data_IF_992400789600
#
_entry.id   IF_992400789600
#
_cell.length_a   1.000
_cell.length_b   1.000
_cell.length_c   1.000
_cell.angle_alpha   90.00
_cell.angle_beta   90.00
_cell.angle_gamma   90.00
#
_symmetry.space_group_name_H-M   'P 1'
#
loop_
_entity.id
_entity.type
_entity.pdbx_description
1 polymer ?
#
# COMPACT_ATOMS: atom_id res chain seq x y z
N UNK A 1 -19.19 70.68 -3.04
CA UNK A 1 -18.59 68.99 -4.06
C UNK A 1 -18.16 68.03 -3.25
N UNK A 2 -18.69 66.90 -2.57
CA UNK A 2 -18.53 66.49 -2.11
C UNK A 2 -17.36 65.30 -2.67
N UNK A 3 -16.34 65.29 -1.67
CA UNK A 3 -15.24 64.11 -2.42
C UNK A 3 -15.77 63.18 -1.48
N UNK A 4 -15.23 62.10 -1.94
CA UNK A 4 -15.75 60.21 -1.74
C UNK A 4 -14.69 59.74 -1.29
N UNK A 5 -14.56 59.09 0.26
CA UNK A 5 -13.28 58.37 0.51
C UNK A 5 -13.37 57.01 -0.22
N UNK A 6 -11.72 56.53 -1.01
CA UNK A 6 -11.34 55.66 -1.47
C UNK A 6 -11.22 54.20 -0.17
N UNK A 7 -12.03 53.22 -0.42
CA UNK A 7 -11.94 52.27 0.41
C UNK A 7 -11.06 51.47 -0.37
N UNK A 8 -10.14 50.87 0.96
CA UNK A 8 -9.23 49.67 0.31
C UNK A 8 -9.68 48.63 0.05
N UNK A 9 -8.37 48.29 -0.95
CA UNK A 9 -8.32 46.82 -1.30
C UNK A 9 -7.11 45.95 -0.95
N UNK A 10 -7.75 45.29 0.16
CA UNK A 10 -6.98 44.07 0.73
C UNK A 10 -6.57 42.81 -0.42
N UNK A 11 -5.76 42.12 -0.37
CA UNK A 11 -5.50 40.95 -0.84
C UNK A 11 -6.75 39.76 -1.17
N UNK A 12 -7.04 39.26 -1.94
CA UNK A 12 -7.94 38.58 -2.59
C UNK A 12 -7.46 37.18 -2.00
N UNK A 13 -7.39 36.59 -0.52
CA UNK A 13 -7.12 34.90 -0.62
C UNK A 13 -7.97 34.27 -1.99
N UNK A 14 -7.39 33.67 -2.93
CA UNK A 14 -7.15 32.59 -3.68
C UNK A 14 -7.26 31.76 -2.87
N UNK A 15 -9.04 31.27 -2.39
CA UNK A 15 -9.97 30.34 -1.99
C UNK A 15 -9.99 29.46 -3.04
N UNK A 16 -9.01 28.45 -3.65
CA UNK A 16 -8.84 27.66 -4.69
C UNK A 16 -10.20 26.06 -4.25
N UNK A 17 -11.13 27.01 -5.01
CA UNK A 17 -12.58 26.28 -5.20
C UNK A 17 -11.85 24.62 -5.70
N UNK A 18 -11.72 23.73 -4.71
CA UNK A 18 -11.17 22.21 -5.55
C UNK A 18 -12.35 22.64 -6.92
N UNK A 19 -11.89 21.31 -7.98
CA UNK A 19 -12.72 21.17 -9.09
C UNK A 19 -12.85 19.83 -8.64
N UNK A 20 -14.81 19.47 -8.88
CA UNK A 20 -15.51 18.76 -8.42
C UNK A 20 -14.97 17.74 -9.84
N UNK A 21 -14.45 16.38 -9.28
CA UNK A 21 -13.87 15.02 -9.69
C UNK A 21 -12.41 14.87 -9.98
N UNK A 22 -11.58 15.97 -9.26
CA UNK A 22 -10.12 15.36 -8.73
C UNK A 22 -10.01 14.06 -7.88
N UNK A 23 -9.55 13.34 -7.93
CA UNK A 23 -8.89 12.05 -7.07
C UNK A 23 -8.08 12.48 -6.61
N UNK A 24 -7.94 13.41 -5.14
CA UNK A 24 -7.02 13.83 -4.34
C UNK A 24 -6.36 13.05 -3.28
N UNK A 25 -5.35 13.31 -2.58
CA UNK A 25 -4.40 12.81 -1.48
C UNK A 25 -5.54 12.28 -0.67
N UNK A 26 -6.37 12.92 -0.15
CA UNK A 26 -7.84 12.68 0.89
C UNK A 26 -8.12 11.49 0.60
N UNK A 27 -8.75 11.67 -0.81
CA UNK A 27 -10.13 10.55 -1.12
C UNK A 27 -8.92 9.02 -1.35
N UNK A 28 -7.71 9.20 -1.89
CA UNK A 28 -6.78 8.28 -1.57
C UNK A 28 -6.46 7.44 -0.31
N UNK A 29 -6.05 8.44 0.39
CA UNK A 29 -5.78 7.81 1.69
C UNK A 29 -7.36 6.97 2.43
N UNK A 30 -8.52 8.01 2.57
CA UNK A 30 -9.61 7.45 2.48
C UNK A 30 -9.95 6.17 2.25
N UNK A 31 -9.49 6.17 0.73
CA UNK A 31 -9.66 4.28 0.10
C UNK A 31 -8.95 3.73 0.50
N UNK A 32 -7.51 3.86 0.89
CA UNK A 32 -5.96 2.87 1.94
C UNK A 32 -7.02 2.80 3.22
N UNK A 33 -7.31 3.49 3.73
CA UNK A 33 -7.51 3.46 5.19
C UNK A 33 -9.48 2.25 5.05
N UNK A 34 -10.05 2.28 4.22
CA UNK A 34 -11.45 1.80 4.17
C UNK A 34 -10.83 0.40 4.04
N UNK A 35 -9.62 -0.20 3.14
CA UNK A 35 -9.61 -1.79 2.65
C UNK A 35 -8.65 -2.07 3.74
N UNK A 36 -7.72 -1.08 4.70
CA UNK A 36 -6.61 -1.63 4.83
C UNK A 36 -6.68 -0.86 6.28
N UNK A 37 -7.75 -1.25 7.26
CA UNK A 37 -7.34 -0.09 8.51
C UNK A 37 -6.38 0.21 9.14
N UNK A 38 -5.75 -1.47 9.46
CA UNK A 38 -4.64 -1.72 10.48
C UNK A 38 -3.14 -1.55 10.34
N UNK A 39 -3.46 -0.42 9.10
CA UNK A 39 -2.22 -0.02 8.77
C UNK A 39 -1.80 1.43 9.31
N UNK A 40 -0.96 2.12 9.46
CA UNK A 40 -0.96 3.57 9.46
C UNK A 40 -0.09 3.97 7.77
N UNK A 41 -1.49 4.76 7.34
CA UNK A 41 -1.21 5.53 6.17
C UNK A 41 -0.38 6.63 6.01
N UNK A 42 0.41 7.38 5.10
CA UNK A 42 1.30 8.49 4.69
C UNK A 42 1.29 8.32 3.35
N UNK A 43 0.71 9.78 2.85
CA UNK A 43 0.42 9.84 1.23
C UNK A 43 1.47 10.70 1.27
N UNK A 44 2.59 10.51 -0.03
CA UNK A 44 3.40 11.36 -0.51
C UNK A 44 2.91 11.99 -1.50
N UNK A 45 3.51 13.53 -1.31
CA UNK A 45 3.36 14.68 -2.05
C UNK A 45 4.37 14.19 -3.47
N UNK A 46 3.46 13.81 -4.54
CA UNK A 46 4.05 13.85 -5.87
C UNK A 46 4.22 15.22 -6.81
N UNK A 47 5.31 15.45 -7.25
CA UNK A 47 5.33 16.08 -8.59
C UNK A 47 4.71 15.91 -9.43
N UNK A 48 4.53 14.69 -9.93
CA UNK A 48 3.74 14.33 -11.17
C UNK A 48 2.49 13.77 -11.18
N UNK A 49 1.92 14.88 -11.80
CA UNK A 49 0.35 14.71 -11.80
C UNK A 49 -0.06 13.25 -12.83
N UNK A 50 -1.31 13.03 -11.74
CA UNK A 50 -1.73 11.75 -11.72
C UNK A 50 -0.87 10.92 -11.32
N UNK A 51 0.21 11.08 -10.48
CA UNK A 51 0.95 10.17 -9.74
C UNK A 51 0.41 10.38 -8.56
N UNK A 52 0.03 9.45 -7.15
CA UNK A 52 -0.03 9.46 -6.10
C UNK A 52 0.48 8.20 -5.61
N UNK A 53 1.22 8.53 -4.53
CA UNK A 53 2.49 7.09 -3.78
C UNK A 53 2.10 7.51 -2.18
N UNK A 54 1.49 6.22 -1.02
CA UNK A 54 1.51 6.48 -0.16
C UNK A 54 2.14 4.88 0.39
N UNK A 55 2.82 5.44 1.48
CA UNK A 55 3.03 4.13 2.48
C UNK A 55 2.54 3.58 3.99
N UNK A 56 2.15 2.45 3.69
CA UNK A 56 1.20 2.05 4.81
C UNK A 56 2.02 1.08 5.78
N UNK A 57 2.10 1.24 6.99
CA UNK A 57 3.55 0.61 8.20
C UNK A 57 2.54 0.29 9.53
N UNK A 58 2.72 -1.11 9.35
CA UNK A 58 2.06 -2.21 10.44
C UNK A 58 2.87 -2.54 11.80
N UNK A 59 3.12 -1.97 12.85
CA UNK A 59 3.70 -1.95 13.98
C UNK A 59 3.38 -3.14 15.02
N UNK A 60 3.74 -3.61 15.73
CA UNK A 60 3.53 -4.20 17.14
C UNK A 60 4.48 -4.15 17.96
N UNK A 61 3.90 -3.18 18.70
CA UNK A 61 4.92 -2.77 20.03
C UNK A 61 6.01 -1.49 19.73
N UNK A 62 7.19 -1.78 19.99
CA UNK A 62 8.46 -1.03 19.22
C UNK A 62 9.30 -1.87 18.20
N UNK A 63 8.15 -2.69 17.70
CA UNK A 63 8.63 -3.73 16.33
C UNK A 63 7.83 -3.24 15.27
N UNK A 64 8.37 -3.29 13.93
CA UNK A 64 7.98 -2.93 12.88
C UNK A 64 7.65 -4.34 11.71
N UNK A 65 6.00 -4.90 11.97
CA UNK A 65 5.99 -6.00 11.45
C UNK A 65 6.16 -6.00 9.85
N UNK A 66 5.16 -4.89 9.11
CA UNK A 66 5.51 -4.97 7.57
C UNK A 66 5.28 -3.51 7.30
N UNK A 67 5.61 -3.34 6.00
CA UNK A 67 5.91 -2.37 5.42
C UNK A 67 5.18 -2.59 3.76
N UNK A 68 4.15 -1.77 3.61
CA UNK A 68 3.18 -1.57 2.01
C UNK A 68 3.77 -0.48 1.35
N UNK A 69 4.03 -0.36 0.27
CA UNK A 69 4.09 1.09 -0.96
C UNK A 69 2.63 0.96 -1.78
N UNK A 70 1.67 1.65 -1.85
CA UNK A 70 1.01 1.73 -3.05
C UNK A 70 1.19 3.35 -4.05
N UNK A 71 1.06 2.64 -5.09
CA UNK A 71 1.09 4.25 -6.12
C UNK A 71 -0.07 3.96 -6.39
N UNK A 72 -0.93 5.22 -7.10
CA UNK A 72 -2.03 5.40 -7.96
C UNK A 72 -1.80 5.96 -9.17
N UNK A 73 -1.43 5.55 -10.31
CA UNK A 73 -0.99 6.05 -11.67
C UNK A 73 -2.38 6.51 -12.27
N UNK A 74 -2.47 7.51 -12.52
CA UNK A 74 -3.63 8.20 -13.85
C UNK A 74 -2.77 8.52 -14.89
N UNK A 75 -3.16 7.89 -16.13
CA UNK A 75 -2.19 8.20 -17.35
C UNK A 75 -4.02 8.09 -18.67
N UNK A 76 -3.62 9.08 -19.04
CA UNK A 76 -4.75 9.02 -20.49
C UNK A 76 -5.85 8.67 -19.59
N UNK A 77 -6.53 8.47 -18.80
CA UNK A 77 -7.51 8.42 -18.34
C UNK A 77 -7.76 6.72 -17.98
N UNK A 78 -6.42 5.56 -17.83
CA UNK A 78 -6.31 4.75 -16.88
C UNK A 78 -5.62 4.46 -16.02
N UNK A 79 -6.47 4.52 -15.11
CA UNK A 79 -6.15 4.10 -13.43
C UNK A 79 -5.30 2.44 -13.58
N UNK A 80 -4.36 3.07 -12.95
CA UNK A 80 -3.45 1.79 -12.11
C UNK A 80 -3.15 2.12 -10.76
N UNK A 81 -3.14 0.86 -10.04
CA UNK A 81 -2.62 1.08 -8.80
C UNK A 81 -1.22 -0.28 -8.88
N UNK A 82 -0.66 -0.07 -8.60
CA UNK A 82 0.70 -0.77 -7.83
C UNK A 82 0.67 -0.97 -6.40
N UNK A 83 0.80 -1.78 -5.82
CA UNK A 83 0.95 -2.02 -4.55
C UNK A 83 2.54 -3.20 -4.46
N UNK A 84 2.77 -2.88 -3.38
CA UNK A 84 4.56 -3.41 -3.25
C UNK A 84 4.67 -3.51 -1.60
N UNK A 85 5.13 -4.71 -0.81
CA UNK A 85 5.55 -4.98 0.13
C UNK A 85 6.95 -5.44 0.38
N UNK A 86 7.36 -5.08 1.45
CA UNK A 86 8.41 -5.36 2.02
C UNK A 86 7.99 -5.84 3.42
N UNK A 87 9.16 -6.85 4.02
CA UNK A 87 8.87 -7.46 5.65
C UNK A 87 9.67 -6.32 6.66
N UNK A 88 10.40 -6.60 7.25
CA UNK A 88 11.02 -5.80 8.61
C UNK A 88 11.94 -4.95 7.77
N UNK A 89 11.24 -3.88 8.29
CA UNK A 89 12.08 -2.47 7.94
C UNK A 89 12.02 -1.92 6.78
N UNK A 90 12.43 -0.56 6.85
CA UNK A 90 12.01 0.66 5.95
C UNK A 90 12.87 0.71 4.53
N UNK A 91 13.97 -0.31 4.65
CA UNK A 91 15.28 -0.23 3.80
C UNK A 91 14.93 -1.61 3.14
N UNK A 92 14.06 -2.33 3.82
CA UNK A 92 14.32 -3.72 3.05
C UNK A 92 13.54 -3.62 1.77
N UNK A 93 14.31 -4.73 1.07
CA UNK A 93 13.77 -5.04 -0.12
C UNK A 93 12.59 -5.35 -0.68
N UNK A 94 12.23 -4.64 -1.80
CA UNK A 94 10.33 -5.32 -2.11
C UNK A 94 10.49 -7.01 -2.10
N UNK A 95 9.75 -7.37 -1.68
CA UNK A 95 9.55 -8.69 -1.59
C UNK A 95 8.65 -8.94 -2.70
N UNK A 96 7.74 -8.15 -3.22
CA UNK A 96 6.58 -8.69 -4.09
C UNK A 96 5.94 -7.27 -4.28
N UNK A 97 5.80 -7.14 -5.78
CA UNK A 97 4.92 -6.02 -6.28
C UNK A 97 3.75 -6.66 -7.39
N UNK A 98 2.49 -5.81 -7.09
CA UNK A 98 1.71 -6.55 -7.68
C UNK A 98 0.53 -5.01 -8.36
N UNK A 99 0.05 -4.86 -9.63
CA UNK A 99 -0.49 -3.69 -10.33
C UNK A 99 -1.60 -4.42 -10.77
N UNK A 100 -2.92 -3.61 -10.60
CA UNK A 100 -4.50 -3.74 -10.95
C UNK A 100 -4.86 -2.40 -11.24
N UNK A 101 -5.94 -2.64 -11.58
CA UNK A 101 -6.70 -0.99 -12.04
C UNK A 101 -7.67 -0.71 -10.82
N UNK A 102 -7.84 -1.85 -9.72
CA UNK A 102 -8.11 -0.94 -8.52
C UNK A 102 -7.62 -1.61 -7.21
N UNK A 103 -7.63 -0.76 -6.28
CA UNK A 103 -7.03 -1.06 -4.94
C UNK A 103 -6.92 -2.66 -4.40
N UNK A 104 -7.88 -2.53 -4.20
CA UNK A 104 -8.44 -3.78 -3.41
C UNK A 104 -7.99 -5.19 -4.25
N UNK A 105 -7.77 -4.84 -5.51
CA UNK A 105 -7.31 -6.19 -6.15
C UNK A 105 -5.54 -6.26 -6.77
N UNK A 106 -5.18 -4.55 -6.25
CA UNK A 106 -3.91 -4.76 -6.34
C UNK A 106 -3.23 -5.83 -5.22
N UNK A 107 -3.79 -5.28 -4.16
CA UNK A 107 -3.62 -5.78 -2.61
C UNK A 107 -3.96 -7.52 -2.42
N UNK A 108 -5.29 -7.57 -2.97
CA UNK A 108 -5.22 -9.47 -3.28
C UNK A 108 -4.53 -9.92 -3.63
N UNK A 109 -3.48 -9.66 -4.98
CA UNK A 109 -2.75 -10.06 -5.50
C UNK A 109 -1.64 -10.43 -4.66
N UNK A 110 -1.14 -9.74 -3.65
CA UNK A 110 0.17 -9.64 -3.07
C UNK A 110 -0.27 -10.88 -1.68
N UNK A 111 -1.58 -10.62 -1.57
CA UNK A 111 -2.33 -11.39 -0.26
C UNK A 111 -2.07 -12.99 -1.14
N UNK A 112 -2.46 -13.18 -2.34
CA UNK A 112 -2.56 -14.60 -3.13
C UNK A 112 -1.18 -14.89 -3.47
N UNK A 113 -0.16 -14.28 -3.52
CA UNK A 113 1.11 -14.69 -3.63
C UNK A 113 1.96 -14.82 -2.36
N UNK A 114 1.66 -14.44 -1.36
CA UNK A 114 1.97 -14.64 0.16
C UNK A 114 1.32 -16.10 0.19
N UNK A 115 0.24 -16.49 0.33
CA UNK A 115 -0.17 -17.61 0.36
C UNK A 115 0.17 -18.79 -0.67
N UNK A 116 0.48 -18.17 -1.49
CA UNK A 116 1.10 -19.45 -2.45
C UNK A 116 2.49 -19.80 -1.67
N UNK A 117 3.25 -18.51 -1.31
CA UNK A 117 4.65 -19.14 -0.96
C UNK A 117 4.56 -19.98 0.50
N UNK A 118 3.55 -19.33 1.40
CA UNK A 118 3.39 -20.41 2.32
C UNK A 118 3.12 -21.72 1.99
N UNK A 119 1.98 -21.81 1.44
CA UNK A 119 1.79 -23.24 0.73
C UNK A 119 3.22 -24.18 0.03
N UNK A 120 3.67 -23.16 -0.35
CA UNK A 120 5.12 -23.89 -1.42
C UNK A 120 6.01 -24.47 -0.06
N UNK A 121 6.67 -23.65 1.09
CA UNK A 121 7.15 -23.80 1.64
C UNK A 121 6.67 -25.05 3.11
N UNK A 122 5.21 -24.64 3.36
CA UNK A 122 4.40 -25.66 4.02
C UNK A 122 4.54 -27.34 3.46
N UNK A 123 4.47 -27.47 2.25
CA UNK A 123 5.01 -28.54 1.64
C UNK A 123 6.10 -28.58 1.93
N UNK A 124 7.68 -28.24 1.28
CA UNK A 124 8.50 -28.76 1.65
C UNK A 124 9.09 -29.15 2.90
N UNK A 125 8.28 -28.28 4.40
CA UNK A 125 8.69 -28.93 5.23
C UNK A 125 7.55 -30.19 5.72
N UNK A 126 6.58 -30.40 4.98
CA UNK A 126 5.95 -32.07 5.11
C UNK A 126 6.77 -32.82 4.30
N UNK A 127 7.23 -32.33 3.64
CA UNK A 127 8.71 -33.75 3.10
C UNK A 127 9.32 -34.16 3.83
N UNK A 128 10.43 -32.68 4.06
CA UNK A 128 11.17 -33.00 5.43
C UNK A 128 11.10 -33.75 6.51
N UNK A 129 9.88 -33.84 7.18
CA UNK A 129 9.40 -34.34 8.16
C UNK A 129 8.92 -35.71 7.68
N UNK A 130 8.74 -36.00 6.84
CA UNK A 130 8.03 -37.13 6.37
C UNK A 130 9.44 -38.21 6.45
N UNK A 131 10.57 -37.56 5.40
CA UNK A 131 11.77 -38.19 5.67
C UNK A 131 12.31 -38.19 6.64
N UNK A 132 12.29 -37.74 7.74
CA UNK A 132 12.97 -37.78 9.09
C UNK A 132 11.88 -39.52 10.09
N UNK A 133 10.51 -39.35 9.29
CA UNK A 133 9.78 -40.21 10.11
C UNK A 133 9.76 -41.61 9.66
N UNK A 134 9.94 -41.74 8.33
CA UNK A 134 10.15 -43.01 7.66
C UNK A 134 11.86 -43.26 7.67
N UNK A 135 12.35 -42.73 7.84
CA UNK A 135 14.18 -42.97 8.54
C UNK A 135 13.80 -43.58 9.34
N UNK A 136 12.69 -43.05 10.82
CA UNK A 136 12.94 -43.62 12.29
C UNK A 136 11.82 -45.14 11.84
N UNK A 137 10.91 -45.43 10.92
CA UNK A 137 10.24 -46.45 11.36
C UNK A 137 10.75 -48.08 10.20
N UNK A 138 12.36 -47.32 9.88
CA UNK A 138 13.21 -48.60 9.58
C UNK A 138 13.70 -49.12 9.87
N UNK A 139 13.89 -49.31 10.94
CA UNK A 139 15.24 -49.43 12.60
C UNK A 139 15.03 -50.29 13.26
N UNK A 140 13.17 -50.71 13.22
CA UNK A 140 13.12 -52.25 14.50
C UNK A 140 12.63 -52.99 13.66
N UNK A 141 13.86 -54.27 13.61
CA UNK A 141 13.86 -55.63 12.83
C UNK A 141 13.75 -56.42 14.56
N UNK A 142 12.52 -56.96 14.86
CA UNK A 142 12.63 -57.98 15.77
C UNK A 142 12.89 -59.20 14.58
#
# INVERSE_FOLDING_TARGET
MRRVPSAGFGPIAASGRKPKGEFGATDFRAELVRIMPGYDWTVHKSRVVGHMEATGTKSSGFNRLSTLSVARTDRDGEVTYTAKSAGFGMRAKWLHTHADRTLARSLRGLQDYYQEMASTYGGHAKALNAARTASNAAEVPT
#
